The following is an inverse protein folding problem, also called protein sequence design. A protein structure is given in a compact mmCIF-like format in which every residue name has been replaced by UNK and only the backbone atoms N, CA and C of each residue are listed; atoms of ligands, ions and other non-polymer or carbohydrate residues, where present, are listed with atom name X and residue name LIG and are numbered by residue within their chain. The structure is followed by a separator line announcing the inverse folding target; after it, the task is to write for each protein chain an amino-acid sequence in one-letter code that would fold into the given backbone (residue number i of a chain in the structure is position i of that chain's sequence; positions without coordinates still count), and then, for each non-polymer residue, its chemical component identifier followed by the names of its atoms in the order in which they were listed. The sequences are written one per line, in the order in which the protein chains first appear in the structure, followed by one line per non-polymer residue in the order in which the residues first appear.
data_IF_312622091260
#
_entry.id   IF_312622091260
#
_cell.length_a   1.000
_cell.length_b   1.000
_cell.length_c   1.000
_cell.angle_alpha   90.00
_cell.angle_beta   90.00
_cell.angle_gamma   90.00
#
_symmetry.space_group_name_H-M   'P 1'
#
loop_
_entity.id
_entity.type
_entity.pdbx_description
1 polymer ?
#
# COMPACT_ATOMS: atom_id res chain seq x y z
N UNK A 1 -2.77 -12.48 21.34
CA UNK A 1 -3.79 -11.61 20.77
C UNK A 1 -3.10 -11.66 19.36
N UNK A 2 -4.15 -11.58 18.12
CA UNK A 2 -3.30 -12.34 17.23
C UNK A 2 -3.56 -10.62 16.28
N UNK A 3 -2.70 -9.96 15.60
CA UNK A 3 -2.72 -8.95 14.94
C UNK A 3 -3.13 -9.49 13.62
N UNK A 4 -4.20 -8.99 12.70
CA UNK A 4 -5.09 -8.88 11.66
C UNK A 4 -4.80 -7.83 11.20
N UNK A 5 -3.56 -6.71 10.85
CA UNK A 5 -3.93 -5.91 10.08
C UNK A 5 -4.39 -5.99 8.57
N UNK A 6 -5.11 -5.23 8.04
CA UNK A 6 -5.81 -4.19 8.80
C UNK A 6 -6.60 -4.05 9.56
N UNK A 7 -7.28 -5.14 9.70
CA UNK A 7 -8.77 -5.08 10.70
C UNK A 7 -8.73 -5.73 12.53
N UNK A 8 -9.00 -4.45 12.95
CA UNK A 8 -8.98 -4.60 14.39
C UNK A 8 -10.33 -5.81 14.48
N UNK A 9 -10.63 -6.48 15.47
CA UNK A 9 -11.96 -7.69 15.75
C UNK A 9 -12.67 -6.73 16.95
N UNK A 10 -13.92 -6.24 17.16
CA UNK A 10 -14.69 -5.88 17.53
C UNK A 10 -14.65 -6.33 18.98
N UNK A 11 -15.41 -5.69 20.02
CA UNK A 11 -15.69 -6.96 21.47
C UNK A 11 -16.60 -7.66 21.48
N UNK A 12 -17.35 -7.86 19.85
CA UNK A 12 -18.41 -9.02 19.70
C UNK A 12 -17.47 -9.80 18.91
N UNK A 13 -16.52 -9.39 18.74
CA UNK A 13 -15.68 -11.12 18.02
C UNK A 13 -15.90 -11.36 16.69
N UNK A 14 -16.66 -10.71 16.31
CA UNK A 14 -17.13 -11.01 14.75
C UNK A 14 -17.53 -9.78 14.05
N UNK A 15 -17.29 -8.35 13.98
CA UNK A 15 -17.16 -7.46 13.19
C UNK A 15 -15.83 -7.15 13.61
N UNK A 16 -15.43 -6.55 12.09
CA UNK A 16 -13.57 -6.20 11.50
C UNK A 16 -14.02 -4.53 11.38
N UNK A 17 -13.54 -3.46 12.67
CA UNK A 17 -13.39 -2.37 12.66
C UNK A 17 -11.71 -1.80 11.67
N UNK A 18 -11.88 -0.70 10.93
CA UNK A 18 -11.24 -0.64 10.21
C UNK A 18 -9.35 -0.05 10.83
N UNK A 19 -8.15 -0.70 11.10
CA UNK A 19 -7.29 -0.20 11.82
C UNK A 19 -6.97 1.14 11.44
N UNK A 20 -6.86 2.71 12.06
CA UNK A 20 -5.99 3.56 12.07
C UNK A 20 -5.00 3.55 12.42
N UNK A 21 -4.79 2.75 12.88
CA UNK A 21 -2.76 2.89 13.36
C UNK A 21 -2.23 2.24 12.14
N UNK A 22 -3.11 1.24 10.81
CA UNK A 22 -2.46 0.82 9.48
C UNK A 22 -1.67 1.74 8.49
N UNK A 23 -1.04 2.79 9.22
CA UNK A 23 -0.91 3.77 8.14
C UNK A 23 0.73 4.35 8.88
N UNK A 24 1.61 5.47 8.74
CA UNK A 24 2.80 5.46 9.35
C UNK A 24 3.49 5.12 10.96
N UNK A 25 1.98 5.23 11.96
CA UNK A 25 2.22 5.03 13.15
C UNK A 25 2.75 3.46 13.09
N UNK A 26 1.59 2.76 12.34
CA UNK A 26 1.79 0.91 12.31
C UNK A 26 3.30 0.63 11.91
N UNK A 27 3.86 1.19 10.86
CA UNK A 27 5.44 1.42 10.72
C UNK A 27 6.69 1.38 11.90
N UNK A 28 6.15 2.62 12.44
CA UNK A 28 7.01 3.04 13.90
C UNK A 28 6.30 1.94 14.76
N UNK A 29 5.55 1.11 15.09
CA UNK A 29 4.99 0.28 15.85
C UNK A 29 6.09 -0.89 15.09
N UNK A 30 6.17 -1.39 14.58
CA UNK A 30 6.57 -2.64 13.54
C UNK A 30 7.92 -2.00 14.00
N UNK A 31 8.79 -1.07 13.69
CA UNK A 31 10.20 -0.99 14.09
C UNK A 31 10.39 -0.88 15.41
N UNK A 32 9.69 -0.43 16.59
CA UNK A 32 9.81 -1.03 17.51
C UNK A 32 9.66 -2.02 18.51
N UNK A 33 8.15 -2.51 17.76
CA UNK A 33 8.41 -4.15 18.69
C UNK A 33 9.04 -5.60 17.85
N UNK A 34 9.77 -4.75 16.52
CA UNK A 34 10.94 -6.23 16.31
C UNK A 34 12.18 -5.44 16.62
N UNK A 35 12.20 -4.51 17.69
CA UNK A 35 13.67 -4.35 18.32
C UNK A 35 14.65 -3.82 17.25
N UNK A 36 13.74 -3.00 16.13
CA UNK A 36 14.90 -2.09 15.36
C UNK A 36 14.63 -0.97 15.37
N UNK A 37 14.11 -0.45 16.37
CA UNK A 37 14.08 0.95 17.21
C UNK A 37 14.35 0.73 18.66
N UNK A 38 14.98 1.84 18.96
CA UNK A 38 15.33 1.74 20.47
C UNK A 38 13.98 2.89 21.05
N UNK A 39 13.77 2.87 22.41
CA UNK A 39 12.57 3.08 22.97
C UNK A 39 12.78 4.86 23.21
N UNK A 40 13.79 5.34 23.61
CA UNK A 40 13.60 6.28 23.29
C UNK A 40 13.49 7.22 22.06
N UNK A 41 13.62 6.51 20.97
CA UNK A 41 13.57 7.04 19.26
C UNK A 41 12.10 7.31 19.28
N UNK A 42 11.31 5.77 19.57
CA UNK A 42 10.00 5.79 19.72
C UNK A 42 9.16 6.00 20.04
N UNK A 43 9.30 7.11 21.58
CA UNK A 43 8.81 7.63 22.45
C UNK A 43 8.92 9.36 21.56
N UNK A 44 9.86 9.75 21.33
CA UNK A 44 10.65 10.89 20.71
C UNK A 44 9.46 11.24 19.31
N UNK A 45 9.41 9.59 18.72
CA UNK A 45 8.35 9.85 17.64
C UNK A 45 7.17 9.77 17.72
N UNK A 46 6.49 9.42 18.40
CA UNK A 46 5.16 9.53 19.42
C UNK A 46 4.41 10.59 19.78
N UNK A 47 5.61 11.37 20.58
CA UNK A 47 5.27 12.60 21.07
C UNK A 47 5.22 13.97 20.18
N UNK A 48 6.25 13.38 19.12
CA UNK A 48 6.10 14.80 18.19
C UNK A 48 5.87 14.62 16.83
N UNK A 49 5.48 13.53 16.38
CA UNK A 49 5.36 13.36 15.00
C UNK A 49 3.61 13.43 14.90
N UNK A 50 2.99 14.45 14.05
CA UNK A 50 1.39 13.76 13.74
C UNK A 50 1.87 12.68 12.57
N UNK A 51 1.19 11.74 13.13
CA UNK A 51 0.63 10.46 11.87
C UNK A 51 -0.62 10.54 11.25
N UNK A 52 -0.85 11.71 11.74
CA UNK A 52 -2.94 11.93 10.83
C UNK A 52 -2.86 12.66 9.94
N UNK A 53 -1.30 13.16 9.40
CA UNK A 53 -1.09 14.21 7.92
C UNK A 53 -0.97 13.15 7.03
N UNK A 54 -1.92 12.72 6.29
CA UNK A 54 -1.41 12.96 4.96
C UNK A 54 -2.17 14.33 4.20
N UNK A 55 -0.96 15.25 3.96
CA UNK A 55 -1.33 16.37 4.15
C UNK A 55 -1.49 17.03 2.39
N UNK A 56 -2.49 18.11 1.66
CA UNK A 56 -3.07 18.53 0.75
C UNK A 56 -1.96 18.15 -0.37
N UNK A 57 -0.99 18.28 -0.92
CA UNK A 57 -0.13 17.84 -1.62
C UNK A 57 -0.92 16.77 -2.37
N UNK A 58 -1.11 15.66 -2.14
CA UNK A 58 -1.40 14.52 -2.51
C UNK A 58 -2.74 14.92 -3.65
N UNK A 59 -3.65 15.83 -3.26
CA UNK A 59 -4.82 16.33 -3.97
C UNK A 59 -4.51 16.83 -5.31
N UNK A 60 -3.54 17.87 -4.74
CA UNK A 60 -3.18 18.97 -5.50
C UNK A 60 -2.56 17.64 -6.89
N UNK A 61 -1.87 16.88 -6.58
CA UNK A 61 -1.43 16.11 -7.69
C UNK A 61 -1.96 15.29 -8.66
N UNK A 62 -3.24 14.78 -7.77
CA UNK A 62 -4.72 14.16 -8.90
C UNK A 62 -5.34 15.13 -9.53
N UNK A 63 -5.10 16.50 -9.38
CA UNK A 63 -5.54 17.53 -10.12
C UNK A 63 -4.69 17.62 -11.34
N UNK A 64 -3.55 17.18 -11.16
CA UNK A 64 -2.64 17.59 -12.28
C UNK A 64 -2.95 16.76 -13.75
N UNK A 65 -2.30 16.78 -15.08
CA UNK A 65 -1.89 15.51 -15.45
C UNK A 65 -1.06 14.65 -15.56
N UNK A 66 -0.25 14.58 -14.07
CA UNK A 66 0.43 13.44 -13.93
C UNK A 66 -0.20 11.86 -13.90
N UNK A 67 0.36 11.24 -14.01
CA UNK A 67 -0.01 9.69 -14.29
C UNK A 67 0.98 9.31 -12.89
N UNK A 68 0.10 8.31 -12.00
CA UNK A 68 0.82 7.98 -10.47
C UNK A 68 0.17 6.53 -10.47
N UNK A 69 1.43 5.65 -10.08
CA UNK A 69 1.23 4.53 -9.91
C UNK A 69 1.74 4.37 -8.58
N UNK A 70 1.41 3.34 -8.11
CA UNK A 70 1.68 3.54 -6.34
C UNK A 70 1.73 1.70 -6.36
N UNK A 71 2.84 1.15 -6.35
CA UNK A 71 2.72 -0.21 -5.98
C UNK A 71 3.39 -0.93 -4.66
N UNK A 72 3.13 -1.75 -4.23
CA UNK A 72 3.51 -2.72 -3.23
C UNK A 72 3.84 -4.46 -3.40
N UNK A 73 4.57 -4.73 -2.86
CA UNK A 73 5.23 -6.35 -2.67
C UNK A 73 3.95 -6.60 -1.77
N UNK A 74 3.09 -8.28 -1.99
CA UNK A 74 1.98 -8.46 -1.00
C UNK A 74 2.85 -9.32 0.11
N UNK A 75 4.08 -9.54 0.53
CA UNK A 75 4.83 -10.05 1.58
C UNK A 75 5.65 -8.97 1.76
N UNK A 76 5.42 -7.60 2.10
CA UNK A 76 5.91 -6.91 2.93
C UNK A 76 5.80 -6.64 4.07
N UNK A 77 6.42 -6.76 5.17
CA UNK A 77 5.62 -6.68 6.64
C UNK A 77 5.97 -5.16 7.04
N UNK A 78 7.51 -4.63 6.38
CA UNK A 78 7.66 -3.02 6.69
C UNK A 78 6.27 -2.20 6.44
N UNK A 79 6.09 -2.31 5.25
CA UNK A 79 4.72 -1.24 4.71
C UNK A 79 3.83 -2.28 3.91
N UNK A 80 3.08 -3.08 4.85
CA UNK A 80 2.30 -4.14 3.83
C UNK A 80 1.00 -3.26 3.15
N UNK A 81 0.70 -4.45 1.95
CA UNK A 81 -0.93 -3.54 1.31
C UNK A 81 -1.28 -2.75 1.94
N UNK A 82 -2.07 -2.88 2.78
CA UNK A 82 -3.58 -1.92 3.39
C UNK A 82 -2.82 -1.03 3.87
N UNK A 83 -1.58 -0.75 4.11
CA UNK A 83 -0.97 1.00 4.13
C UNK A 83 -1.38 1.38 3.15
N UNK A 84 -1.01 1.24 2.42
CA UNK A 84 -1.26 1.90 0.97
C UNK A 84 -2.88 1.88 0.72
N UNK A 85 -3.47 0.75 1.15
CA UNK A 85 -4.85 0.85 0.41
C UNK A 85 -5.74 2.18 1.53
N UNK A 86 -5.31 2.30 2.79
CA UNK A 86 -5.85 3.08 3.26
C UNK A 86 -5.55 4.81 2.86
N UNK A 87 -4.11 4.53 2.34
CA UNK A 87 -4.09 6.13 2.48
C UNK A 87 -4.74 6.57 0.69
N UNK A 88 -4.66 5.27 0.38
CA UNK A 88 -5.28 5.88 -1.22
C UNK A 88 -7.16 6.05 -0.97
N UNK A 89 -7.36 5.17 -0.49
CA UNK A 89 -8.43 5.67 -0.06
C UNK A 89 -9.22 6.87 0.73
N UNK A 90 -8.15 7.37 1.37
CA UNK A 90 -8.19 8.96 2.12
C UNK A 90 -8.06 9.60 0.82
N UNK A 91 -7.58 9.73 -0.22
CA UNK A 91 -7.51 10.61 -1.26
C UNK A 91 -8.92 10.94 -2.20
N UNK A 92 -10.29 9.81 -1.32
CA UNK A 92 -11.08 10.22 -2.22
C UNK A 92 -11.83 10.04 -4.06
N UNK A 93 -10.86 9.70 -4.56
CA UNK A 93 -10.65 9.38 -5.77
C UNK A 93 -11.68 8.49 -6.36
N UNK A 94 -12.17 8.45 -7.24
CA UNK A 94 -13.49 7.20 -7.78
C UNK A 94 -12.37 6.35 -8.73
N UNK A 95 -13.06 5.20 -8.45
CA UNK A 95 -12.40 3.77 -8.89
C UNK A 95 -13.12 3.75 -10.82
N UNK A 96 -12.13 3.87 -11.55
CA UNK A 96 -12.42 3.53 -13.18
C UNK A 96 -12.45 2.12 -13.37
N UNK A 97 -11.23 0.87 -12.63
CA UNK A 97 -11.24 -0.38 -13.69
C UNK A 97 -11.40 -0.46 -12.06
N UNK A 98 -12.22 -1.81 -11.77
CA UNK A 98 -12.57 -2.18 -10.31
C UNK A 98 -11.25 -3.01 -10.61
N UNK A 99 -11.11 -3.74 -9.18
CA UNK A 99 -9.55 -4.37 -8.57
C UNK A 99 -9.53 -6.39 -9.62
N UNK A 100 -8.71 -5.90 -10.08
CA UNK A 100 -8.62 -7.67 -10.74
C UNK A 100 -7.29 -8.27 -10.87
N UNK A 101 -7.25 -9.26 -10.90
CA UNK A 101 -6.16 -9.89 -11.21
C UNK A 101 -5.77 -10.08 -12.64
N UNK A 102 -3.99 -9.28 -12.82
CA UNK A 102 -2.84 -9.37 -13.44
C UNK A 102 -1.86 -9.91 -13.78
N UNK A 103 -1.36 -10.20 -15.43
CA UNK A 103 -1.10 -11.51 -15.47
C UNK A 103 0.80 -11.44 -16.14
N UNK A 104 1.61 -12.52 -16.05
CA UNK A 104 2.72 -12.22 -16.11
C UNK A 104 3.16 -13.61 -16.71
N UNK A 105 3.85 -13.77 -18.03
CA UNK A 105 4.17 -14.94 -18.23
C UNK A 105 2.98 -16.25 -18.08
N UNK A 106 1.70 -15.99 -17.79
CA UNK A 106 0.63 -17.39 -17.81
C UNK A 106 0.31 -17.29 -16.14
N UNK A 107 0.85 -16.74 -15.20
CA UNK A 107 0.89 -16.36 -13.98
C UNK A 107 0.06 -15.04 -13.44
N UNK A 108 -0.74 -15.20 -12.13
CA UNK A 108 -0.99 -14.43 -11.38
C UNK A 108 0.03 -13.49 -11.12
N UNK A 109 0.49 -12.42 -11.58
CA UNK A 109 1.45 -11.60 -11.33
C UNK A 109 1.33 -10.56 -10.10
N UNK A 110 0.09 -10.18 -9.48
CA UNK A 110 -0.50 -9.94 -8.16
C UNK A 110 -2.30 -9.33 -8.93
N UNK A 111 -2.58 -7.69 -8.32
CA UNK A 111 -3.78 -7.13 -8.69
C UNK A 111 -3.48 -5.92 -8.80
N UNK A 112 -4.37 -5.10 -9.87
CA UNK A 112 -4.56 -4.25 -10.04
C UNK A 112 -5.87 -3.11 -9.53
N UNK A 113 -5.92 -1.75 -9.30
CA UNK A 113 -7.41 -1.48 -9.47
C UNK A 113 -6.85 0.13 -10.03
N UNK A 114 -7.65 0.63 -11.09
CA UNK A 114 -7.72 1.76 -11.62
C UNK A 114 -8.29 3.00 -10.87
N UNK A 115 -8.02 4.21 -10.58
CA UNK A 115 -8.78 5.43 -10.08
C UNK A 115 -8.46 6.54 -11.31
N UNK A 116 -9.01 7.54 -10.80
CA UNK A 116 -8.65 8.58 -11.90
C UNK A 116 -7.60 9.00 -11.74
N UNK A 117 -6.85 9.07 -12.57
CA UNK A 117 -5.62 9.47 -12.60
C UNK A 117 -4.11 8.73 -11.61
N UNK A 118 -4.57 7.76 -11.30
CA UNK A 118 -3.79 6.72 -10.46
C UNK A 118 -3.88 5.85 -10.46
N UNK A 119 -3.20 4.82 -10.23
CA UNK A 119 -3.32 3.23 -10.05
C UNK A 119 -2.07 2.57 -9.20
N UNK A 120 -3.26 1.93 -8.78
CA UNK A 120 -2.32 1.16 -7.39
C UNK A 120 -2.01 -0.33 -7.60
N UNK A 121 -1.26 -1.13 -7.74
CA UNK A 121 -1.06 -2.42 -8.19
C UNK A 121 0.06 -3.30 -7.00
N UNK A 122 -0.56 -4.74 -6.71
CA UNK A 122 0.44 -5.31 -5.84
C UNK A 122 1.33 -6.16 -6.54
N UNK A 123 2.23 -6.61 -6.21
CA UNK A 123 3.24 -7.67 -6.98
C UNK A 123 3.18 -8.78 -5.69
N UNK A 124 2.60 -9.94 -6.64
CA UNK A 124 2.39 -10.97 -5.75
C UNK A 124 3.77 -11.86 -5.40
N UNK A 125 4.23 -12.46 -4.47
CA UNK A 125 5.22 -13.17 -3.92
C UNK A 125 6.14 -11.77 -3.70
N UNK A 126 6.31 -10.72 -3.12
CA UNK A 126 7.49 -9.12 -3.35
C UNK A 126 7.20 -8.96 -1.92
N UNK A 127 8.62 -8.86 -1.17
CA UNK A 127 8.92 -7.54 0.46
C UNK A 127 8.85 -6.45 -0.28
N UNK A 128 9.63 -5.78 0.22
CA UNK A 128 9.72 -4.00 0.56
C UNK A 128 10.52 -3.73 -1.24
N UNK A 129 11.52 -4.85 -1.13
CA UNK A 129 12.30 -4.37 -2.44
C UNK A 129 12.03 -5.26 -3.51
N UNK A 130 10.48 -4.49 -4.63
CA UNK A 130 9.78 -5.66 -5.22
C UNK A 130 10.49 -5.90 -6.68
N UNK A 131 11.50 -5.04 -6.79
CA UNK A 131 12.76 -5.44 -8.55
C UNK A 131 13.27 -6.91 -8.00
N UNK A 132 13.43 -6.34 -6.75
CA UNK A 132 14.72 -7.53 -6.07
C UNK A 132 14.13 -9.05 -6.08
N UNK A 133 12.47 -9.40 -5.85
CA UNK A 133 12.37 -10.04 -5.80
C UNK A 133 11.93 -10.86 -6.56
N UNK A 134 10.96 -10.25 -7.31
CA UNK A 134 9.88 -10.66 -8.73
C UNK A 134 10.64 -9.60 -9.84
N UNK A 135 11.65 -9.73 -10.05
CA UNK A 135 12.04 -8.81 -11.30
C UNK A 135 11.58 -8.54 -12.64
N UNK A 136 11.09 -9.91 -12.99
CA UNK A 136 9.93 -9.74 -14.59
C UNK A 136 8.98 -9.56 -13.99
N UNK A 137 8.10 -9.18 -12.68
CA UNK A 137 6.53 -9.10 -12.69
C UNK A 137 6.93 -7.55 -12.92
N UNK A 138 8.03 -6.64 -11.65
CA UNK A 138 8.33 -5.61 -11.50
C UNK A 138 8.31 -4.90 -13.05
N UNK A 139 8.91 -5.78 -13.93
CA UNK A 139 9.97 -5.21 -15.43
C UNK A 139 8.55 -5.26 -16.29
N UNK A 140 7.10 -6.08 -15.85
CA UNK A 140 5.76 -5.53 -16.68
C UNK A 140 5.72 -4.78 -15.87
N UNK A 141 5.05 -4.36 -14.85
CA UNK A 141 4.80 -3.10 -14.05
C UNK A 141 5.07 -1.76 -14.72
N UNK A 142 6.72 -1.95 -14.32
CA UNK A 142 7.13 -0.65 -15.09
C UNK A 142 6.91 -0.59 -16.56
N UNK A 143 6.84 -1.19 -17.27
CA UNK A 143 6.76 -1.25 -19.02
C UNK A 143 5.31 -0.54 -18.87
N UNK A 144 4.13 -1.72 -18.21
CA UNK A 144 2.83 -0.90 -18.45
C UNK A 144 2.85 0.42 -17.87
N UNK A 145 3.48 0.87 -17.02
CA UNK A 145 3.15 2.25 -16.50
C UNK A 145 3.77 3.43 -17.18
N UNK A 146 4.95 3.02 -17.79
CA UNK A 146 5.55 4.21 -18.70
C UNK A 146 4.56 4.68 -20.36
N UNK A 147 4.22 2.74 -20.81
CA UNK A 147 3.01 2.88 -21.87
C UNK A 147 1.69 3.82 -22.16
N UNK A 148 1.26 3.69 -20.58
CA UNK A 148 -0.06 4.85 -19.93
C UNK A 148 -1.21 3.65 -20.20
N UNK A 149 -0.43 1.88 -19.48
CA UNK A 149 -1.30 0.98 -19.21
C UNK A 149 -1.40 0.64 -18.82
N UNK A 150 -2.86 -0.09 -18.26
CA UNK A 150 -2.76 -0.90 -16.70
C UNK A 150 -2.17 -2.14 -16.71
N UNK A 151 -1.13 -2.82 -15.75
CA UNK A 151 -1.05 -4.21 -15.93
C UNK A 151 -1.83 -5.52 -16.62
N UNK A 152 -1.26 -5.90 -17.78
CA UNK A 152 -2.22 -7.13 -18.42
C UNK A 152 -3.53 -7.84 -18.07
N UNK A 153 -4.74 -8.06 -18.09
CA UNK A 153 -5.14 -8.80 -17.46
C UNK A 153 -4.94 -10.41 -17.82
N UNK A 154 -5.58 -11.47 -17.91
CA UNK A 154 -5.83 -12.88 -18.19
C UNK A 154 -5.53 -12.37 -19.84
#
# INVERSE_FOLDING_TARGET
MMELEPFRVNKDGTTLYQNEYAGNIGAVDFYWTHALMPDETYHGLASNCDFTILNTSDKELMVSRIRICIYCGDTDGALPVNCSRYAINKLGTPVRTTWYPWYSKGEVGGYAVGFQNLTFVTVRGAGHFVPSYQPSRALVLFSSFVNGRLPPPA
#
